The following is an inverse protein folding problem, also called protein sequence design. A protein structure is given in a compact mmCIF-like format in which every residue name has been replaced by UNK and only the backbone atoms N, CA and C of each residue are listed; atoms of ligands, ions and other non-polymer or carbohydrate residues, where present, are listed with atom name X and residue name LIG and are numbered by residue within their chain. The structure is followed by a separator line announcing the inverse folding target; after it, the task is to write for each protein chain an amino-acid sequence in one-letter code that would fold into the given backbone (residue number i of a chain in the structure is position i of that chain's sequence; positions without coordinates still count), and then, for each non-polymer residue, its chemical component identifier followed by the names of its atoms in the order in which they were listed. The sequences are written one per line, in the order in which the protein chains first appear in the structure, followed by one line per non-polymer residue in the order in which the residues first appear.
data_IF_909946850825
#
_entry.id   IF_909946850825
#
_cell.length_a   1.000
_cell.length_b   1.000
_cell.length_c   1.000
_cell.angle_alpha   90.00
_cell.angle_beta   90.00
_cell.angle_gamma   90.00
#
_symmetry.space_group_name_H-M   'P 1'
#
loop_
_entity.id
_entity.type
_entity.pdbx_description
1 polymer ?
#
# COMPACT_ATOMS: atom_id res chain seq x y z
N UNK A 1 -19.27 -1.44 15.80
CA UNK A 1 -18.20 -1.50 14.72
C UNK A 1 -18.83 -1.81 13.62
N UNK A 2 -18.63 -2.09 12.25
CA UNK A 2 -19.55 -2.64 11.30
C UNK A 2 -18.99 -4.07 10.84
N UNK A 3 -17.52 -4.21 11.52
CA UNK A 3 -17.20 -5.75 10.91
C UNK A 3 -17.15 -6.14 9.17
N UNK A 4 -16.69 -4.56 8.84
CA UNK A 4 -16.23 -5.08 7.55
C UNK A 4 -14.94 -5.64 6.95
N UNK A 5 -13.80 -5.85 7.99
CA UNK A 5 -12.53 -6.03 8.04
C UNK A 5 -11.96 -6.43 9.22
N UNK A 6 -11.24 -7.49 9.52
CA UNK A 6 -10.11 -7.69 10.76
C UNK A 6 -8.92 -7.97 10.62
N UNK A 7 -8.48 -7.94 11.40
CA UNK A 7 -6.68 -8.22 11.83
C UNK A 7 -6.57 -8.97 13.00
N UNK A 8 -5.55 -10.21 11.94
CA UNK A 8 -5.15 -11.01 12.95
C UNK A 8 -3.38 -10.44 13.34
N UNK A 9 -3.14 -10.72 14.08
CA UNK A 9 -0.90 -10.91 14.41
C UNK A 9 -0.62 -11.94 15.21
N UNK A 10 0.39 -12.52 14.16
CA UNK A 10 1.02 -13.70 14.27
C UNK A 10 2.71 -13.34 15.33
N UNK A 11 2.98 -13.65 16.07
CA UNK A 11 4.40 -12.88 16.45
C UNK A 11 5.23 -14.13 15.72
N UNK A 12 6.38 -13.60 15.12
CA UNK A 12 7.06 -14.61 14.79
C UNK A 12 8.01 -15.43 15.73
N UNK A 13 8.52 -15.43 17.21
CA UNK A 13 8.93 -15.48 18.16
C UNK A 13 8.15 -16.75 18.55
N UNK A 14 6.92 -16.69 17.93
CA UNK A 14 6.11 -18.03 18.70
C UNK A 14 6.76 -19.34 17.68
N UNK A 15 6.97 -18.74 16.48
CA UNK A 15 8.07 -20.11 15.65
C UNK A 15 9.21 -20.49 16.16
N UNK A 16 10.47 -19.19 16.97
CA UNK A 16 11.37 -19.19 16.75
C UNK A 16 11.96 -20.59 17.48
N UNK A 17 13.13 -20.27 17.53
CA UNK A 17 14.28 -21.86 17.13
C UNK A 17 14.74 -22.00 18.73
N UNK A 18 15.10 -23.00 19.51
CA UNK A 18 15.69 -22.89 20.87
C UNK A 18 14.89 -22.36 21.80
N UNK A 19 15.85 -22.61 23.18
CA UNK A 19 15.67 -21.81 24.82
C UNK A 19 15.35 -20.13 24.17
N UNK A 20 15.99 -19.46 23.17
CA UNK A 20 15.97 -18.31 23.28
C UNK A 20 15.24 -17.62 21.90
N UNK A 21 14.00 -18.42 21.21
CA UNK A 21 13.17 -18.52 20.19
C UNK A 21 13.87 -17.43 19.37
N UNK A 22 14.65 -17.95 18.69
CA UNK A 22 15.74 -17.12 17.29
C UNK A 22 14.78 -17.31 16.41
N UNK A 23 14.44 -15.99 15.41
CA UNK A 23 14.04 -15.92 13.93
C UNK A 23 15.02 -15.74 13.18
N UNK A 24 15.82 -15.03 13.57
CA UNK A 24 17.10 -14.52 12.24
C UNK A 24 18.59 -15.86 12.78
N UNK A 25 19.17 -15.51 12.34
CA UNK A 25 20.89 -15.83 11.80
C UNK A 25 21.93 -14.95 11.12
N UNK A 26 23.00 -15.69 11.04
CA UNK A 26 23.48 -14.91 10.26
C UNK A 26 23.91 -14.67 8.46
N UNK A 27 23.98 -13.88 7.82
CA UNK A 27 23.72 -14.09 6.49
C UNK A 27 25.37 -15.32 5.95
N UNK A 28 24.06 -16.04 5.02
CA UNK A 28 25.07 -16.73 4.66
C UNK A 28 26.30 -16.44 3.30
N UNK A 29 27.71 -16.47 3.39
CA UNK A 29 28.47 -15.29 2.42
C UNK A 29 29.16 -14.69 3.54
N UNK A 30 28.52 -14.19 4.79
CA UNK A 30 28.87 -13.67 5.14
C UNK A 30 28.71 -11.95 5.64
N UNK A 31 28.76 -10.76 6.29
CA UNK A 31 28.34 -9.72 6.52
C UNK A 31 28.00 -8.85 7.54
N UNK A 32 27.48 -7.95 7.91
CA UNK A 32 27.04 -7.81 9.14
C UNK A 32 25.22 -7.80 8.73
N UNK A 33 24.51 -7.46 9.59
CA UNK A 33 23.02 -7.84 9.89
C UNK A 33 22.64 -9.48 9.89
N UNK A 34 21.61 -9.43 10.53
CA UNK A 34 20.81 -10.78 10.60
C UNK A 34 19.72 -10.96 9.60
N UNK A 35 19.34 -12.54 9.28
CA UNK A 35 18.33 -12.15 8.02
C UNK A 35 17.67 -13.33 8.67
N UNK A 36 16.21 -12.98 8.91
CA UNK A 36 14.95 -13.93 8.81
C UNK A 36 15.27 -15.48 8.34
N UNK A 37 14.92 -16.39 9.12
CA UNK A 37 15.12 -18.02 8.70
C UNK A 37 14.04 -18.18 7.90
N UNK A 38 14.43 -19.21 6.84
CA UNK A 38 13.58 -19.82 6.79
C UNK A 38 12.59 -20.75 7.11
N UNK A 39 13.02 -20.96 7.99
CA UNK A 39 11.99 -22.79 8.56
C UNK A 39 11.25 -21.82 9.91
N UNK A 40 11.71 -20.68 10.60
CA UNK A 40 10.89 -19.79 11.50
C UNK A 40 9.73 -19.41 10.05
N UNK A 41 9.91 -18.51 9.23
CA UNK A 41 9.20 -18.01 8.63
C UNK A 41 8.44 -19.06 7.68
N UNK A 42 8.61 -19.85 7.21
CA UNK A 42 7.86 -21.04 6.66
C UNK A 42 6.74 -21.98 8.00
N UNK A 43 6.74 -21.94 9.16
CA UNK A 43 5.80 -22.30 10.16
C UNK A 43 4.68 -21.19 10.25
N UNK A 44 5.46 -19.64 10.48
CA UNK A 44 4.47 -18.89 10.30
C UNK A 44 3.62 -19.05 9.70
N UNK A 45 4.11 -18.82 8.02
CA UNK A 45 2.74 -18.70 7.20
C UNK A 45 2.13 -20.04 7.32
N UNK A 46 2.52 -21.31 7.28
CA UNK A 46 1.76 -22.39 7.58
C UNK A 46 0.48 -22.29 8.52
N UNK A 47 1.11 -21.31 9.96
CA UNK A 47 -0.16 -21.34 10.88
C UNK A 47 -1.10 -20.26 10.20
N UNK A 48 -0.40 -19.19 9.63
CA UNK A 48 -1.69 -17.91 8.98
C UNK A 48 -2.41 -18.28 8.30
N UNK A 49 -1.98 -19.78 7.55
CA UNK A 49 -2.50 -20.14 6.34
C UNK A 49 -3.93 -21.45 6.86
N UNK A 50 -3.69 -22.07 8.65
CA UNK A 50 -4.29 -23.13 8.52
C UNK A 50 -5.65 -22.53 8.77
N UNK A 51 -5.88 -20.85 9.01
CA UNK A 51 -7.24 -20.89 9.27
C UNK A 51 -7.83 -20.47 7.59
N UNK A 52 -7.29 -20.33 6.74
CA UNK A 52 -7.71 -20.15 5.22
C UNK A 52 -7.83 -20.94 4.52
N UNK A 53 -8.70 -21.42 3.86
CA UNK A 53 -8.62 -22.32 2.32
C UNK A 53 -8.06 -21.52 1.63
N UNK A 54 -6.78 -21.38 1.48
CA UNK A 54 -5.90 -21.05 0.06
C UNK A 54 -6.09 -21.74 -0.83
N UNK A 55 -6.61 -22.58 -0.82
CA UNK A 55 -7.01 -23.50 -2.31
C UNK A 55 -8.23 -22.82 -3.06
N UNK A 56 -9.27 -22.30 -2.21
CA UNK A 56 -10.40 -21.71 -2.55
C UNK A 56 -10.20 -20.39 -2.36
N UNK A 57 -9.38 -19.33 -1.36
CA UNK A 57 -9.12 -18.20 -1.20
C UNK A 57 -7.68 -17.77 -1.81
N UNK A 58 -8.05 -16.52 -2.62
CA UNK A 58 -7.06 -15.63 -3.25
C UNK A 58 -6.67 -14.62 -2.01
N UNK A 59 -5.68 -15.24 -1.52
CA UNK A 59 -4.95 -14.48 0.04
C UNK A 59 -3.57 -14.42 -1.11
N UNK A 60 -2.79 -13.32 -1.19
CA UNK A 60 -1.33 -13.32 -1.58
C UNK A 60 -0.78 -13.38 -0.11
N UNK A 61 0.53 -13.92 0.04
CA UNK A 61 1.29 -13.61 0.80
C UNK A 61 2.32 -12.47 0.22
N UNK A 62 2.49 -11.34 0.94
CA UNK A 62 3.52 -10.45 0.72
C UNK A 62 4.36 -9.63 1.54
N UNK A 63 5.08 -10.15 0.97
CA UNK A 63 6.63 -9.49 1.93
C UNK A 63 7.04 -8.22 1.79
N UNK A 64 7.11 -7.04 2.45
CA UNK A 64 7.30 -5.96 2.05
C UNK A 64 8.62 -5.84 2.62
N UNK A 65 9.37 -4.97 1.28
CA UNK A 65 10.86 -5.25 1.22
C UNK A 65 11.24 -3.94 0.23
N UNK A 66 12.31 -3.29 0.12
CA UNK A 66 13.17 -2.28 -0.62
C UNK A 66 12.50 -2.68 -1.97
N UNK A 67 13.30 -4.05 -1.92
CA UNK A 67 13.62 -4.29 -3.50
C UNK A 67 12.09 -5.02 -4.45
N UNK A 68 11.00 -4.52 -3.68
CA UNK A 68 9.72 -5.03 -4.16
C UNK A 68 8.82 -3.88 -5.34
N UNK A 69 8.19 -4.58 -5.90
CA UNK A 69 7.62 -3.62 -7.06
C UNK A 69 6.82 -2.54 -6.07
N UNK A 70 6.40 -1.29 -6.68
CA UNK A 70 5.97 0.08 -5.62
C UNK A 70 4.48 0.24 -5.53
N UNK A 71 4.45 0.42 -4.46
CA UNK A 71 2.90 0.24 -3.76
C UNK A 71 2.34 1.16 -4.51
N UNK A 72 1.61 1.54 -5.47
CA UNK A 72 0.34 2.02 -6.03
C UNK A 72 -0.73 2.02 -5.80
N UNK A 73 -1.50 2.76 -6.02
CA UNK A 73 -3.50 3.13 -6.12
C UNK A 73 -3.70 1.58 -6.60
N UNK A 74 -3.14 1.66 -8.02
CA UNK A 74 -3.60 0.67 -8.76
C UNK A 74 -3.85 -1.04 -7.66
N UNK A 75 -2.38 -1.32 -7.18
CA UNK A 75 -2.05 -2.28 -6.07
C UNK A 75 -2.71 -2.70 -5.23
N UNK A 76 -3.57 -1.31 -4.56
CA UNK A 76 -4.14 -1.64 -3.33
C UNK A 76 -5.47 -1.50 -3.78
N UNK A 77 -5.84 -0.81 -4.97
CA UNK A 77 -7.46 -1.33 -5.53
C UNK A 77 -7.01 -3.14 -5.62
N UNK A 78 -6.59 -3.90 -6.88
CA UNK A 78 -6.23 -4.99 -6.46
C UNK A 78 -6.31 -5.79 -5.86
N UNK A 79 -5.52 -6.06 -4.13
CA UNK A 79 -5.97 -6.29 -3.20
C UNK A 79 -6.98 -6.10 -2.33
N UNK A 80 -7.89 -4.99 -2.34
CA UNK A 80 -8.99 -4.68 -2.01
C UNK A 80 -10.47 -5.53 -2.07
N UNK A 81 -9.59 -6.43 -4.00
CA UNK A 81 -10.81 -7.17 -4.79
C UNK A 81 -10.73 -8.54 -3.82
N UNK A 82 -9.04 -9.09 -2.88
CA UNK A 82 -8.65 -10.16 -2.27
C UNK A 82 -9.88 -10.58 -1.18
N UNK A 83 -9.98 -11.50 -0.84
CA UNK A 83 -10.70 -12.23 0.59
C UNK A 83 -9.75 -11.99 1.99
N UNK A 84 -8.51 -11.91 1.66
CA UNK A 84 -7.54 -11.52 2.30
C UNK A 84 -6.09 -11.29 1.98
N UNK A 85 -5.18 -10.99 2.79
CA UNK A 85 -3.71 -10.95 2.98
C UNK A 85 -3.08 -11.14 3.85
N UNK A 86 -1.89 -11.99 3.78
CA UNK A 86 -1.20 -12.17 4.72
C UNK A 86 0.18 -11.38 4.48
N UNK A 87 0.98 -10.39 5.74
CA UNK A 87 1.69 -9.70 5.23
C UNK A 87 2.62 -9.98 6.34
N UNK A 88 3.75 -10.56 5.43
CA UNK A 88 4.73 -10.56 6.32
C UNK A 88 6.17 -9.31 6.70
N UNK A 89 6.18 -8.98 8.04
CA UNK A 89 6.97 -7.46 8.39
C UNK A 89 8.30 -7.93 8.33
N UNK A 90 8.79 -8.05 7.38
CA UNK A 90 10.33 -8.05 7.76
C UNK A 90 11.34 -7.32 9.09
N UNK A 91 12.66 -8.13 9.21
CA UNK A 91 13.32 -6.72 10.35
C UNK A 91 14.63 -7.65 9.68
N UNK A 92 15.41 -6.72 10.09
CA UNK A 92 17.11 -6.78 9.81
C UNK A 92 17.72 -6.42 8.15
N UNK A 93 18.15 -7.43 7.63
CA UNK A 93 18.53 -7.17 6.43
C UNK A 93 17.34 -8.13 5.19
N UNK A 94 16.70 -8.32 6.25
CA UNK A 94 15.47 -9.07 5.04
C UNK A 94 15.18 -10.76 5.30
N UNK A 95 14.38 -11.45 4.43
CA UNK A 95 13.66 -12.39 5.05
C UNK A 95 14.72 -13.68 3.66
N UNK A 96 15.42 -14.79 4.11
CA UNK A 96 15.85 -15.83 3.40
C UNK A 96 15.15 -16.16 2.28
N UNK A 97 15.60 -15.85 0.94
CA UNK A 97 15.07 -16.19 -0.47
C UNK A 97 14.33 -17.24 -0.47
N UNK A 98 14.56 -18.35 -0.56
CA UNK A 98 14.15 -19.47 -0.22
C UNK A 98 12.67 -19.64 0.24
N UNK A 99 12.30 -19.17 1.10
CA UNK A 99 11.09 -18.63 1.40
C UNK A 99 10.00 -17.94 0.39
N UNK A 100 10.84 -17.06 0.27
CA UNK A 100 9.74 -16.05 -0.78
C UNK A 100 9.83 -17.11 -1.93
N UNK A 101 10.65 -17.37 -2.35
CA UNK A 101 10.17 -18.49 -3.46
C UNK A 101 9.55 -19.50 -3.52
N UNK A 102 9.45 -20.59 -2.27
CA UNK A 102 8.51 -21.53 -1.95
C UNK A 102 7.03 -20.96 -2.12
N UNK A 103 6.79 -20.04 -1.30
CA UNK A 103 5.51 -19.18 -1.06
C UNK A 103 5.13 -18.17 -2.57
N UNK A 104 5.92 -18.24 -3.42
CA UNK A 104 5.69 -17.10 -4.68
C UNK A 104 5.19 -15.71 -4.24
N UNK A 105 5.70 -15.14 -2.81
CA UNK A 105 5.45 -14.13 -2.17
C UNK A 105 4.90 -12.80 -3.43
N UNK A 106 4.34 -12.02 -3.07
CA UNK A 106 4.57 -11.00 -3.48
C UNK A 106 5.33 -9.57 -2.99
N UNK A 107 6.45 -9.49 -3.55
CA UNK A 107 7.29 -8.47 -3.02
C UNK A 107 6.98 -7.19 -2.99
N UNK A 108 6.45 -6.19 -2.11
CA UNK A 108 6.04 -4.76 -2.44
C UNK A 108 7.01 -3.75 -1.66
N UNK A 109 7.42 -2.98 -2.72
CA UNK A 109 8.35 -1.69 -1.62
C UNK A 109 7.06 -0.66 -1.48
N UNK A 110 7.53 0.32 -0.53
CA UNK A 110 7.21 1.72 0.08
C UNK A 110 7.44 2.68 -0.67
N UNK A 111 8.88 2.64 -1.25
CA UNK A 111 9.18 3.81 -1.94
C UNK A 111 10.52 3.30 -1.61
N UNK A 112 11.44 4.56 -2.11
CA UNK A 112 13.22 4.42 -2.45
C UNK A 112 13.57 4.97 -1.11
N UNK A 113 12.94 4.07 -0.29
CA UNK A 113 13.87 4.47 1.20
C UNK A 113 13.98 3.24 1.96
N UNK A 114 14.42 3.21 2.62
CA UNK A 114 14.88 2.33 4.60
C UNK A 114 14.18 2.63 5.31
N UNK A 115 13.11 1.62 5.59
CA UNK A 115 12.50 1.57 7.24
C UNK A 115 13.75 0.91 8.06
N UNK A 116 13.24 0.85 9.54
CA UNK A 116 14.05 -0.08 10.32
C UNK A 116 12.90 -1.30 10.89
N UNK A 117 11.95 -1.39 9.69
CA UNK A 117 11.14 -3.03 10.06
C UNK A 117 9.82 -2.89 8.96
N UNK A 118 9.25 -3.37 9.02
CA UNK A 118 7.96 -3.68 7.64
C UNK A 118 6.83 -2.96 8.27
N UNK A 119 6.73 -2.72 9.61
CA UNK A 119 5.24 -2.86 10.69
C UNK A 119 4.52 -1.57 10.12
N UNK A 120 5.73 -0.57 9.33
CA UNK A 120 5.47 0.93 9.35
C UNK A 120 4.44 0.75 7.61
N UNK A 121 5.42 0.20 6.96
CA UNK A 121 5.14 -0.51 5.52
C UNK A 121 3.80 -1.13 5.42
N UNK A 122 3.45 -2.09 6.24
CA UNK A 122 2.33 -2.71 6.37
C UNK A 122 0.75 -2.21 6.78
N UNK A 123 1.01 -0.59 7.63
CA UNK A 123 0.12 -0.36 7.96
C UNK A 123 0.06 0.65 6.57
N UNK A 124 0.70 0.69 6.22
CA UNK A 124 0.76 2.07 5.27
C UNK A 124 -0.43 1.47 3.82
N UNK A 125 0.11 -0.15 3.50
CA UNK A 125 -0.63 -0.79 3.18
C UNK A 125 -1.85 -1.24 3.25
N UNK A 126 -2.15 -1.72 4.67
CA UNK A 126 -3.42 -2.33 5.07
C UNK A 126 -4.15 -0.59 4.63
N UNK A 127 -4.01 0.75 5.20
CA UNK A 127 -5.22 1.70 5.12
C UNK A 127 -4.72 1.71 3.44
N UNK A 128 -4.31 1.94 3.08
CA UNK A 128 -4.59 2.90 1.48
C UNK A 128 -5.72 1.50 0.91
N UNK A 129 -5.48 -0.12 1.19
CA UNK A 129 -5.60 -1.28 0.81
C UNK A 129 -7.38 -1.12 1.93
N UNK A 130 -7.98 -1.03 2.71
CA UNK A 130 -8.63 -0.70 3.41
C UNK A 130 -9.82 0.36 3.08
N UNK A 131 -9.37 1.61 3.01
CA UNK A 131 -10.06 2.26 2.16
C UNK A 131 -11.10 2.19 1.16
N UNK A 132 -10.49 1.52 -0.01
CA UNK A 132 -11.02 0.61 -1.25
C UNK A 132 -12.17 -0.12 -0.38
N UNK A 133 -12.18 -0.39 0.83
CA UNK A 133 -13.60 -1.66 0.88
C UNK A 133 -14.72 -0.61 0.92
N UNK A 134 -15.95 -1.62 0.10
CA UNK A 134 -17.22 -0.83 0.57
C UNK A 134 -17.81 -0.46 1.71
N UNK A 135 -18.25 0.68 1.90
CA UNK A 135 -18.83 1.24 3.50
C UNK A 135 -17.67 1.98 4.47
N UNK A 136 -16.39 1.81 4.07
CA UNK A 136 -15.46 2.09 4.71
C UNK A 136 -15.44 3.56 4.57
N UNK A 137 -14.93 4.31 3.43
CA UNK A 137 -15.10 6.13 3.54
C UNK A 137 -16.94 6.36 3.49
N UNK A 138 -17.13 7.07 4.03
CA UNK A 138 -18.33 7.80 4.31
C UNK A 138 -18.90 7.73 2.82
N UNK A 139 -18.63 8.17 1.45
CA UNK A 139 -18.84 8.66 0.27
C UNK A 139 -18.06 8.18 -0.65
N UNK A 140 -18.59 7.06 -1.43
CA UNK A 140 -18.45 6.54 -2.58
C UNK A 140 -17.58 7.47 -3.30
N UNK A 141 -17.91 8.52 -3.84
CA UNK A 141 -17.61 9.05 -4.80
C UNK A 141 -16.10 9.62 -4.22
N UNK A 142 -15.83 9.91 -3.39
CA UNK A 142 -14.58 10.33 -2.57
C UNK A 142 -13.31 9.85 -3.16
N UNK A 143 -13.38 8.47 -3.33
CA UNK A 143 -12.47 7.65 -3.85
C UNK A 143 -12.47 7.75 -5.25
N UNK A 144 -13.31 7.88 -6.05
CA UNK A 144 -13.42 8.41 -7.55
C UNK A 144 -12.60 9.25 -8.25
N UNK A 145 -12.53 10.42 -7.49
CA UNK A 145 -12.07 11.55 -7.72
C UNK A 145 -10.30 12.30 -7.41
N UNK A 146 -9.91 11.44 -6.39
CA UNK A 146 -8.70 11.15 -5.54
C UNK A 146 -7.09 11.19 -6.66
N UNK A 147 -6.27 11.59 -5.99
CA UNK A 147 -4.71 11.53 -7.22
C UNK A 147 -4.73 9.98 -7.59
N UNK A 148 -4.29 10.04 -8.50
CA UNK A 148 -3.95 8.62 -8.95
C UNK A 148 -5.47 7.95 -10.04
N UNK A 149 -6.32 8.25 -9.66
CA UNK A 149 -7.45 7.25 -10.04
C UNK A 149 -7.91 7.44 -11.31
N UNK A 150 -7.40 8.47 -12.28
CA UNK A 150 -6.93 8.89 -13.63
C UNK A 150 -5.41 8.56 -14.13
N UNK A 151 -4.86 8.14 -13.61
CA UNK A 151 -3.84 9.09 -13.97
C UNK A 151 -3.04 9.93 -13.35
N UNK A 152 -3.98 11.19 -13.25
CA UNK A 152 -3.46 12.33 -12.70
C UNK A 152 -3.26 12.74 -11.20
N UNK A 153 -2.77 13.63 -10.80
CA UNK A 153 -3.26 14.15 -9.25
C UNK A 153 -4.21 15.21 -9.65
N UNK A 154 -4.73 15.28 -8.05
CA UNK A 154 -6.22 15.91 -7.98
C UNK A 154 -5.70 17.11 -8.09
N UNK A 155 -6.92 18.26 -8.43
CA UNK A 155 -6.49 19.68 -8.64
C UNK A 155 -6.88 20.19 -6.77
N UNK A 156 -6.30 21.38 -6.71
CA UNK A 156 -5.59 22.19 -5.62
C UNK A 156 -7.26 22.56 -4.99
N UNK A 157 -7.28 21.93 -4.01
CA UNK A 157 -8.72 21.96 -3.14
C UNK A 157 -8.49 23.83 -2.10
N UNK A 158 -9.99 24.18 -1.84
CA UNK A 158 -10.62 25.65 -1.19
C UNK A 158 -11.47 25.04 -0.68
N UNK A 159 -11.32 26.18 0.68
CA UNK A 159 -12.21 26.25 1.72
C UNK A 159 -12.57 27.35 2.26
N UNK A 160 -13.50 27.69 3.23
CA UNK A 160 -13.32 28.71 3.88
C UNK A 160 -12.36 28.93 4.91
N UNK A 161 -12.20 30.73 4.92
CA UNK A 161 -13.26 31.60 3.90
C UNK A 161 -12.27 31.64 2.81
N UNK A 162 -13.17 32.65 2.00
CA UNK A 162 -13.38 32.88 0.69
C UNK A 162 -12.13 33.91 0.17
N UNK A 163 -11.87 34.69 1.34
CA UNK A 163 -10.69 35.55 1.59
C UNK A 163 -9.77 35.36 2.72
N UNK A 164 -8.38 34.66 2.86
CA UNK A 164 -7.64 34.26 3.67
C UNK A 164 -6.53 34.72 3.71
N UNK A 165 -6.41 36.36 4.23
CA UNK A 165 -5.29 36.81 4.28
C UNK A 165 -4.55 37.58 3.15
N UNK A 166 -5.63 38.16 2.09
CA UNK A 166 -5.67 38.43 0.74
C UNK A 166 -5.13 37.68 -0.46
N UNK A 167 -5.21 36.38 0.32
CA UNK A 167 -5.74 34.86 -0.47
C UNK A 167 -6.83 34.45 -1.07
N UNK A 168 -7.44 34.60 -2.10
CA UNK A 168 -8.81 34.68 -2.68
C UNK A 168 -9.27 33.25 -3.13
N UNK A 169 -10.48 32.37 -2.78
CA UNK A 169 -10.78 31.35 -3.25
C UNK A 169 -11.16 31.74 -4.97
N UNK A 170 -10.71 30.57 -6.19
CA UNK A 170 -10.83 31.68 -7.47
C UNK A 170 -12.61 31.36 -7.26
N UNK A 171 -12.62 32.32 -8.52
CA UNK A 171 -14.22 33.24 -8.31
C UNK A 171 -14.66 31.91 -9.58
N UNK A 172 -14.75 31.19 -10.19
CA UNK A 172 -14.89 29.95 -10.83
C UNK A 172 -15.47 28.98 -9.84
N UNK A 173 -14.87 28.57 -8.46
CA UNK A 173 -15.46 27.66 -7.69
C UNK A 173 -16.33 28.41 -7.04
N UNK A 174 -16.73 29.42 -6.60
CA UNK A 174 -17.90 30.38 -6.31
C UNK A 174 -19.06 30.30 -7.05
N UNK A 175 -18.86 30.61 -8.30
CA UNK A 175 -19.80 30.64 -9.51
C UNK A 175 -20.60 29.51 -9.23
N UNK A 176 -21.23 28.57 -8.61
CA UNK A 176 -22.71 27.45 -8.73
C UNK A 176 -22.63 26.95 -10.64
N UNK A 177 -21.61 27.31 -11.14
CA UNK A 177 -21.72 26.77 -12.28
C UNK A 177 -20.91 25.02 -12.61
N UNK A 178 -21.27 24.95 -12.71
CA UNK A 178 -20.50 22.95 -12.57
C UNK A 178 -19.97 22.78 -13.61
N UNK A 179 -20.51 22.98 -14.47
CA UNK A 179 -19.71 22.42 -15.87
C UNK A 179 -18.01 23.46 -16.05
N UNK A 180 -18.36 24.78 -15.44
CA UNK A 180 -17.18 25.39 -15.22
C UNK A 180 -16.18 25.05 -14.43
N UNK A 181 -16.41 24.67 -13.45
CA UNK A 181 -16.04 24.12 -12.02
C UNK A 181 -15.17 23.20 -12.52
N UNK A 182 -15.88 21.80 -12.85
CA UNK A 182 -15.14 20.54 -13.56
C UNK A 182 -14.29 20.83 -14.61
N UNK A 183 -14.38 22.07 -15.64
CA UNK A 183 -13.16 22.00 -16.82
C UNK A 183 -12.28 23.20 -15.41
N UNK A 184 -12.44 23.71 -15.11
CA UNK A 184 -10.99 24.31 -14.23
C UNK A 184 -10.41 22.96 -13.37
N UNK A 185 -11.31 22.35 -12.50
CA UNK A 185 -10.47 21.30 -12.06
C UNK A 185 -10.04 20.35 -12.60
N UNK A 186 -10.22 20.01 -14.07
CA UNK A 186 -9.81 19.33 -14.92
C UNK A 186 -7.95 20.07 -15.41
N UNK A 187 -8.67 21.06 -15.51
CA UNK A 187 -7.48 21.70 -16.30
C UNK A 187 -6.13 22.01 -15.07
N UNK A 188 -6.57 22.51 -14.13
CA UNK A 188 -5.44 22.48 -12.79
C UNK A 188 -4.67 21.20 -12.57
N UNK A 189 -5.60 19.82 -12.47
CA UNK A 189 -5.45 18.35 -12.54
C UNK A 189 -3.84 17.79 -13.35
N UNK A 190 -4.51 18.55 -14.92
CA UNK A 190 -3.47 18.53 -15.77
C UNK A 190 -1.83 19.26 -15.56
N UNK A 191 -2.22 20.38 -15.15
CA UNK A 191 -0.87 21.39 -14.90
C UNK A 191 -0.26 20.95 -13.73
N UNK A 192 -1.31 20.47 -12.69
CA UNK A 192 -0.12 19.77 -12.07
C UNK A 192 0.49 18.70 -12.31
N UNK A 193 -0.17 18.05 -12.86
CA UNK A 193 0.16 16.31 -12.93
C UNK A 193 1.99 16.80 -13.65
N UNK A 194 1.70 17.43 -15.03
CA UNK A 194 2.77 18.09 -15.63
C UNK A 194 3.92 18.59 -14.59
N UNK A 195 3.64 19.53 -14.05
CA UNK A 195 4.66 19.77 -13.43
C UNK A 195 5.30 18.89 -12.06
N UNK A 196 4.27 18.29 -11.71
CA UNK A 196 5.04 17.13 -10.39
C UNK A 196 5.50 15.94 -10.46
N UNK A 197 4.67 15.21 -11.56
CA UNK A 197 4.34 14.15 -11.82
C UNK A 197 4.46 13.64 -13.39
N UNK A 198 5.12 13.84 -14.42
CA UNK A 198 5.22 13.42 -15.33
C UNK A 198 5.19 12.85 -16.03
N UNK A 199 6.03 11.40 -14.58
CA UNK A 199 5.58 10.10 -15.12
C UNK A 199 4.40 9.84 -15.56
N UNK A 200 3.07 10.05 -14.63
CA UNK A 200 1.95 9.47 -14.76
C UNK A 200 1.20 9.86 -16.05
N UNK A 201 1.59 10.92 -16.70
CA UNK A 201 1.50 11.82 -18.37
C UNK A 201 1.52 10.23 -19.39
N UNK A 202 2.75 10.11 -19.16
CA UNK A 202 3.84 9.02 -19.89
C UNK A 202 3.22 7.94 -19.84
N UNK A 203 2.98 7.39 -18.53
CA UNK A 203 2.44 6.03 -18.48
C UNK A 203 0.95 5.66 -19.24
N UNK A 204 -0.16 6.80 -19.33
CA UNK A 204 -0.99 6.86 -20.13
C UNK A 204 -1.55 6.42 -21.55
N UNK A 205 -0.34 6.51 -22.34
CA UNK A 205 -0.04 6.93 -23.74
C UNK A 205 0.71 5.36 -24.28
N UNK A 206 0.98 4.90 -23.52
CA UNK A 206 1.69 3.42 -23.63
C UNK A 206 0.43 2.53 -23.31
N UNK A 207 -1.01 3.32 -23.70
CA UNK A 207 -2.26 2.05 -23.52
C UNK A 207 -3.13 2.19 -24.13
N UNK A 208 -2.61 3.21 -25.54
CA UNK A 208 -3.39 3.32 -26.50
C UNK A 208 -2.56 2.43 -28.07
#
# INVERSE_FOLDING_TARGET
KKGIWSLEILNLRNFGIGKHKNVDDTPSGGGPGMILRPDVVDKAIISATESVDLQNANWPIINLAPQGQPLTQKVTQELSKMNGIIILCGRFEGVDQRVIEKWNMWEISLGDFILSGGEIAAQALIDSTVRNLPKVLGNSLSSKNESFSYGLLEYPQYTKPSNWKGRKVPDILLSGNHVKVQAWQNKKSIELTKNRRPDLLLSSKKKL
#
